data_IF_250630818922
#
_entry.id   IF_250630818922
#
_cell.length_a   1.000
_cell.length_b   1.000
_cell.length_c   1.000
_cell.angle_alpha   90.00
_cell.angle_beta   90.00
_cell.angle_gamma   90.00
#
_symmetry.space_group_name_H-M   'P 1'
#
loop_
_entity.id
_entity.type
_entity.pdbx_description
1 polymer ?
#
# COMPACT_ATOMS: atom_id res chain seq x y z
N UNK A 1 -18.84 -44.61 -38.16
CA UNK A 1 -19.85 -43.77 -37.73
C UNK A 1 -19.18 -43.20 -35.86
N UNK A 2 -19.03 -44.32 -34.96
CA UNK A 2 -18.64 -44.09 -34.07
C UNK A 2 -17.58 -43.11 -33.80
N UNK A 3 -16.61 -43.94 -34.09
CA UNK A 3 -14.89 -42.90 -33.38
C UNK A 3 -15.73 -41.42 -33.96
N UNK A 4 -16.05 -40.64 -34.47
CA UNK A 4 -16.41 -39.39 -34.91
C UNK A 4 -17.46 -38.59 -33.88
N UNK A 5 -18.62 -39.53 -33.12
CA UNK A 5 -19.02 -39.58 -31.77
C UNK A 5 -18.33 -39.13 -31.06
N UNK A 6 -17.53 -39.91 -30.55
CA UNK A 6 -16.88 -40.33 -29.48
C UNK A 6 -15.52 -38.82 -29.45
N UNK A 7 -14.98 -39.12 -30.67
CA UNK A 7 -14.11 -37.36 -30.58
C UNK A 7 -14.67 -36.30 -30.30
N UNK A 8 -16.21 -36.10 -30.77
CA UNK A 8 -17.28 -35.10 -30.33
C UNK A 8 -17.29 -34.83 -29.08
N UNK A 9 -17.91 -36.19 -28.65
CA UNK A 9 -18.34 -35.97 -27.32
C UNK A 9 -16.91 -35.61 -26.53
N UNK A 10 -15.25 -36.59 -26.44
CA UNK A 10 -14.21 -35.53 -25.92
C UNK A 10 -13.85 -34.07 -26.10
N UNK A 11 -14.06 -33.97 -27.22
CA UNK A 11 -13.83 -32.31 -27.94
C UNK A 11 -14.69 -31.36 -27.18
N UNK A 12 -16.36 -31.89 -26.70
CA UNK A 12 -17.22 -31.15 -25.82
C UNK A 12 -16.64 -31.03 -24.24
N UNK A 13 -16.14 -32.59 -23.95
CA UNK A 13 -16.08 -32.41 -22.54
C UNK A 13 -14.94 -31.36 -22.32
N UNK A 14 -13.80 -31.20 -23.19
CA UNK A 14 -12.59 -30.81 -23.24
C UNK A 14 -13.12 -29.39 -23.21
N UNK A 15 -14.14 -28.82 -24.16
CA UNK A 15 -14.09 -27.69 -24.48
C UNK A 15 -15.36 -27.11 -22.61
N UNK A 16 -16.15 -28.05 -22.89
CA UNK A 16 -16.77 -27.14 -21.30
C UNK A 16 -15.91 -27.34 -20.22
N UNK A 17 -14.33 -28.35 -20.62
CA UNK A 17 -13.53 -28.14 -19.11
C UNK A 17 -12.49 -27.13 -19.54
N UNK A 18 -12.48 -26.50 -20.64
CA UNK A 18 -11.23 -25.48 -20.92
C UNK A 18 -12.62 -24.38 -20.14
N UNK A 19 -13.72 -24.33 -20.40
CA UNK A 19 -14.55 -23.15 -20.16
C UNK A 19 -14.35 -22.77 -18.45
N UNK A 20 -14.33 -24.23 -17.75
CA UNK A 20 -14.44 -24.88 -16.65
C UNK A 20 -12.87 -24.02 -15.88
N UNK A 21 -11.88 -24.75 -16.69
CA UNK A 21 -10.66 -23.94 -16.08
C UNK A 21 -10.88 -22.44 -16.39
N UNK A 22 -10.93 -21.77 -17.72
CA UNK A 22 -11.30 -20.50 -17.73
C UNK A 22 -12.64 -19.90 -17.02
N UNK A 23 -13.01 -19.72 -16.40
CA UNK A 23 -14.24 -19.79 -15.11
C UNK A 23 -13.40 -18.29 -15.05
N UNK A 24 -14.11 -17.02 -15.45
CA UNK A 24 -13.18 -16.20 -14.99
C UNK A 24 -13.26 -15.63 -13.26
N UNK A 25 -14.59 -16.18 -12.72
CA UNK A 25 -14.49 -16.23 -11.54
C UNK A 25 -13.23 -15.87 -10.70
N UNK A 26 -12.63 -17.32 -10.66
CA UNK A 26 -11.58 -17.63 -9.38
C UNK A 26 -10.22 -16.15 -10.20
N UNK A 27 -10.00 -16.17 -11.28
CA UNK A 27 -8.95 -15.27 -11.77
C UNK A 27 -9.30 -13.66 -11.72
N UNK A 28 -10.45 -13.11 -11.50
CA UNK A 28 -11.00 -12.09 -11.26
C UNK A 28 -11.30 -11.92 -9.79
N UNK A 29 -11.12 -12.84 -8.78
CA UNK A 29 -11.29 -12.66 -7.56
C UNK A 29 -9.65 -12.49 -6.96
N UNK A 30 -8.53 -13.36 -7.74
CA UNK A 30 -7.33 -12.76 -6.96
C UNK A 30 -7.20 -11.54 -7.48
N UNK A 31 -7.17 -11.00 -9.15
CA UNK A 31 -6.72 -9.49 -9.83
C UNK A 31 -7.77 -8.48 -8.75
N UNK A 32 -9.10 -9.17 -8.41
CA UNK A 32 -9.61 -7.74 -7.52
C UNK A 32 -9.30 -7.83 -6.25
N UNK A 33 -9.40 -8.56 -5.53
CA UNK A 33 -8.56 -8.34 -4.34
C UNK A 33 -7.35 -8.17 -4.07
N UNK A 34 -6.10 -8.13 -5.23
CA UNK A 34 -5.02 -7.37 -5.34
C UNK A 34 -5.42 -6.05 -5.47
N UNK A 35 -6.22 -5.29 -6.15
CA UNK A 35 -6.56 -4.18 -6.94
C UNK A 35 -6.91 -3.58 -5.43
N UNK A 36 -7.86 -3.90 -4.71
CA UNK A 36 -8.29 -3.53 -3.56
C UNK A 36 -6.97 -2.85 -2.31
N UNK A 37 -6.55 -4.18 -2.19
CA UNK A 37 -4.77 -4.23 -1.43
C UNK A 37 -4.08 -2.95 -1.92
N UNK A 38 -4.21 -2.82 -3.40
CA UNK A 38 -3.30 -1.84 -3.55
C UNK A 38 -3.65 -0.75 -3.27
N UNK A 39 -4.96 -0.28 -3.93
CA UNK A 39 -5.60 0.77 -3.64
C UNK A 39 -5.52 1.32 -1.87
N UNK A 40 -5.59 0.53 -0.91
CA UNK A 40 -5.68 0.81 0.28
C UNK A 40 -4.22 1.21 1.19
N UNK A 41 -3.04 0.35 0.56
CA UNK A 41 -1.45 0.82 0.70
C UNK A 41 -1.69 2.44 -0.16
N UNK A 42 -1.97 2.77 -1.05
CA UNK A 42 -1.87 3.94 -1.81
C UNK A 42 -2.62 4.68 -0.89
N UNK A 43 -3.78 4.59 -0.19
CA UNK A 43 -4.52 5.16 0.53
C UNK A 43 -3.80 5.83 1.92
N UNK A 44 -3.16 4.44 2.22
CA UNK A 44 -2.27 4.75 3.82
C UNK A 44 -0.88 5.38 3.85
N UNK A 45 -0.65 5.30 2.35
CA UNK A 45 0.70 6.24 2.03
C UNK A 45 0.05 7.94 1.67
N UNK A 46 -0.97 8.28 1.37
CA UNK A 46 -0.94 9.07 1.21
C UNK A 46 -1.68 9.88 2.46
N UNK A 47 -1.95 9.13 3.14
CA UNK A 47 -1.80 9.47 5.03
C UNK A 47 -1.42 9.82 5.82
N UNK A 48 -0.05 8.94 5.34
CA UNK A 48 1.11 9.52 5.83
C UNK A 48 2.09 10.52 5.91
N UNK A 49 1.64 10.93 3.97
CA UNK A 49 2.24 12.06 3.70
C UNK A 49 1.42 13.67 4.81
N UNK A 50 0.44 13.08 4.53
CA UNK A 50 -0.83 14.45 5.26
C UNK A 50 -0.20 14.60 6.57
N UNK A 51 -0.06 13.14 7.65
CA UNK A 51 0.12 13.52 9.43
C UNK A 51 1.45 14.19 9.15
N UNK A 52 2.68 13.53 8.11
CA UNK A 52 4.06 14.26 8.31
C UNK A 52 3.99 15.83 8.24
N UNK A 53 2.98 16.23 7.42
CA UNK A 53 2.76 17.57 6.72
C UNK A 53 2.41 18.35 8.37
N UNK A 54 1.06 17.82 8.76
CA UNK A 54 0.49 18.24 9.91
C UNK A 54 1.61 18.49 11.46
N UNK A 55 2.63 17.11 11.43
CA UNK A 55 4.03 17.19 12.03
C UNK A 55 4.39 18.05 11.72
N UNK A 56 4.92 18.80 10.85
CA UNK A 56 6.04 19.96 10.90
C UNK A 56 5.35 21.43 10.97
N UNK A 57 3.80 21.53 10.90
CA UNK A 57 3.03 22.13 11.11
C UNK A 57 2.87 22.39 12.79
N UNK A 58 2.93 21.42 13.71
CA UNK A 58 3.03 21.57 14.84
C UNK A 58 4.43 21.58 15.70
N UNK A 59 5.13 21.50 14.66
CA UNK A 59 6.69 21.75 15.00
C UNK A 59 7.11 23.65 14.69
N UNK A 60 6.73 23.79 13.47
CA UNK A 60 6.60 25.09 13.42
C UNK A 60 5.80 25.63 14.76
N UNK A 61 4.60 25.74 14.82
CA UNK A 61 3.68 26.11 15.53
C UNK A 61 4.72 26.28 16.94
N UNK A 62 5.20 24.95 17.49
CA UNK A 62 5.67 25.13 19.29
C UNK A 62 6.96 25.57 18.96
N UNK A 63 7.90 25.76 17.72
CA UNK A 63 8.43 26.86 17.75
C UNK A 63 8.90 28.20 17.98
N UNK A 64 7.31 28.42 17.41
CA UNK A 64 6.60 30.11 17.33
C UNK A 64 6.52 30.73 18.74
N UNK A 65 5.68 29.59 19.35
CA UNK A 65 5.40 29.71 20.79
C UNK A 65 6.62 30.09 22.07
N UNK A 66 7.54 28.82 21.77
CA UNK A 66 8.58 28.81 22.53
C UNK A 66 9.61 30.56 22.22
N UNK A 67 9.27 30.81 20.69
CA UNK A 67 10.12 32.18 20.63
C UNK A 67 9.44 33.43 21.39
N UNK A 68 8.23 33.36 21.67
CA UNK A 68 6.95 34.45 21.84
C UNK A 68 7.12 34.19 23.49
N UNK A 69 7.23 32.88 24.04
CA UNK A 69 7.39 32.96 25.58
C UNK A 69 8.60 33.57 25.73
N UNK A 70 9.84 33.45 25.21
CA UNK A 70 11.19 33.69 25.06
C UNK A 70 11.19 35.62 25.09
N UNK A 71 10.40 36.22 24.68
CA UNK A 71 10.47 37.35 23.83
C UNK A 71 9.60 37.96 24.68
N UNK A 72 8.48 37.65 25.39
CA UNK A 72 7.55 37.95 26.74
C UNK A 72 8.39 38.16 28.05
N UNK A 73 9.52 36.81 28.49
CA UNK A 73 10.33 36.87 29.67
C UNK A 73 11.44 37.59 29.40
N UNK A 74 11.54 38.57 28.14
CA UNK A 74 13.23 39.02 28.10
C UNK A 74 12.41 40.53 28.33
N UNK A 75 10.85 40.93 27.75
CA UNK A 75 10.37 41.92 27.96
C UNK A 75 10.01 42.49 29.61
N UNK A 76 9.29 41.58 29.77
CA UNK A 76 9.02 41.57 31.54
C UNK A 76 10.13 41.74 32.29
N UNK A 77 11.70 41.57 32.15
CA UNK A 77 12.59 41.68 32.44
C UNK A 77 13.00 42.84 32.38
N UNK A 78 13.01 43.66 31.77
CA UNK A 78 13.41 44.88 30.82
C UNK A 78 11.85 45.78 31.74
N UNK A 79 10.80 45.70 31.60
CA UNK A 79 9.91 46.32 32.46
C UNK A 79 10.17 46.73 33.98
N UNK A 80 10.71 45.33 34.46
CA UNK A 80 10.76 45.03 36.37
C UNK A 80 11.88 46.39 36.18
N UNK A 81 12.86 45.72 35.39
CA UNK A 81 14.77 47.16 35.83
C UNK A 81 14.40 47.85 35.43
N UNK A 82 13.65 49.09 34.65
CA UNK A 82 13.04 50.09 33.88
C UNK A 82 12.00 50.74 34.97
N UNK A 83 11.40 50.00 35.76
CA UNK A 83 10.68 50.66 36.70
C UNK A 83 11.47 51.03 38.55
N UNK A 84 12.50 50.06 38.48
CA UNK A 84 13.34 49.87 39.37
C UNK A 84 14.49 51.16 39.00
N UNK A 85 14.53 51.74 38.16
CA UNK A 85 15.92 52.44 37.77
C UNK A 85 14.66 53.70 37.62
N UNK A 86 13.47 53.86 37.99
CA UNK A 86 12.73 55.24 37.47
C UNK A 86 12.44 55.53 36.07
N UNK A 87 12.74 54.93 35.25
CA UNK A 87 13.17 55.06 33.59
C UNK A 87 11.15 54.68 33.14
N UNK A 88 10.33 55.35 33.38
CA UNK A 88 8.76 55.06 33.90
C UNK A 88 8.26 55.21 32.15
N UNK A 89 9.04 55.78 30.98
CA UNK A 89 8.50 55.81 29.67
C UNK A 89 9.20 54.72 29.24
N UNK A 90 9.96 54.08 29.49
CA UNK A 90 11.07 52.67 29.22
C UNK A 90 9.62 51.66 29.56
N UNK A 91 9.63 51.66 31.20
CA UNK A 91 8.46 50.47 31.52
C UNK A 91 7.22 51.06 30.67
N UNK A 92 7.09 52.24 30.54
CA UNK A 92 5.43 52.10 29.87
C UNK A 92 5.30 51.35 28.18
N UNK A 93 6.73 51.65 27.48
CA UNK A 93 6.99 50.90 26.47
C UNK A 93 7.11 49.47 26.33
N UNK A 94 7.70 48.83 27.30
CA UNK A 94 8.49 47.60 27.48
C UNK A 94 6.85 46.64 28.17
N UNK A 95 5.82 47.47 28.88
CA UNK A 95 4.43 46.85 28.97
C UNK A 95 3.58 46.89 27.59
N UNK A 96 3.76 47.96 27.07
CA UNK A 96 2.99 47.62 25.75
C UNK A 96 3.35 47.10 24.74
N UNK A 97 4.27 46.40 24.53
CA UNK A 97 4.96 45.88 23.49
C UNK A 97 4.96 44.71 23.81
N UNK A 98 4.83 43.77 25.86
CA UNK A 98 4.49 42.32 26.31
C UNK A 98 3.18 42.41 26.13
N UNK A 99 2.31 43.64 26.10
CA UNK A 99 0.90 43.26 25.78
C UNK A 99 0.70 42.44 24.13
N UNK A 100 1.65 43.68 23.65
CA UNK A 100 1.38 43.12 22.16
C UNK A 100 1.90 41.96 21.83
N UNK A 101 3.07 41.18 22.23
CA UNK A 101 3.60 39.88 22.45
C UNK A 101 2.66 38.71 22.73
N UNK A 102 2.06 39.04 24.54
CA UNK A 102 1.06 38.45 25.22
C UNK A 102 -0.04 38.04 23.96
N UNK A 103 -0.91 38.61 23.52
CA UNK A 103 -1.77 38.73 22.50
C UNK A 103 -1.25 37.82 21.25
N UNK A 104 -0.16 37.67 20.79
CA UNK A 104 0.04 37.40 20.04
C UNK A 104 1.01 35.56 20.25
N UNK A 105 1.37 35.33 21.60
CA UNK A 105 1.64 34.01 21.76
C UNK A 105 0.06 33.72 22.12
N UNK A 106 -1.14 34.01 22.75
CA UNK A 106 -2.62 33.58 22.83
C UNK A 106 -2.80 33.17 21.55
N UNK A 107 -2.75 33.68 20.66
CA UNK A 107 -3.09 33.38 19.53
C UNK A 107 -2.53 32.11 18.88
N UNK A 108 -0.90 32.19 18.86
CA UNK A 108 -0.17 30.98 18.59
C UNK A 108 -0.19 30.06 19.40
N UNK A 109 -0.36 29.73 20.57
CA UNK A 109 -0.88 28.71 21.34
C UNK A 109 -2.70 28.17 20.46
N UNK A 110 -3.70 28.93 20.62
CA UNK A 110 -4.59 28.46 19.80
C UNK A 110 -4.46 27.36 18.68
N UNK A 111 -3.63 28.42 17.64
CA UNK A 111 -3.19 27.71 16.53
C UNK A 111 -2.18 26.45 16.42
N UNK A 112 -1.09 26.11 17.90
CA UNK A 112 -1.01 25.22 17.93
C UNK A 112 -1.54 23.56 18.54
N UNK A 113 -2.57 24.14 19.34
CA UNK A 113 -4.09 23.41 20.12
C UNK A 113 -4.74 22.53 18.95
N UNK A 114 -4.81 23.57 17.88
CA UNK A 114 -5.96 23.31 16.75
C UNK A 114 -5.23 22.25 15.55
N UNK A 115 -3.75 22.38 15.37
CA UNK A 115 -3.31 21.67 14.55
C UNK A 115 -2.44 20.39 15.01
N UNK A 116 -2.61 20.41 16.86
CA UNK A 116 -2.03 19.16 17.37
C UNK A 116 -3.27 18.17 17.49
N UNK A 117 -4.68 18.74 17.76
CA UNK A 117 -5.82 18.19 17.69
C UNK A 117 -6.36 17.36 16.14
N UNK A 118 -5.82 18.18 15.05
CA UNK A 118 -5.79 17.58 13.76
C UNK A 118 -5.16 16.71 13.30
N UNK A 119 -3.46 16.76 13.80
CA UNK A 119 -2.85 15.54 13.88
C UNK A 119 -3.31 14.32 14.16
N UNK A 120 -3.49 14.33 16.29
CA UNK A 120 -4.22 13.05 16.70
C UNK A 120 -4.76 12.45 16.02
N UNK A 121 -6.56 13.18 15.85
CA UNK A 121 -7.26 12.64 14.50
C UNK A 121 -6.92 11.70 13.36
N UNK A 122 -5.81 12.51 12.83
CA UNK A 122 -5.00 11.69 11.58
C UNK A 122 -4.54 10.60 12.10
N UNK A 123 -3.65 10.63 13.24
CA UNK A 123 -2.67 9.84 13.45
C UNK A 123 -3.52 8.25 14.35
N UNK A 124 -4.90 8.57 14.68
CA UNK A 124 -6.18 7.51 15.19
C UNK A 124 -6.54 7.35 13.61
N UNK A 125 -6.96 7.85 12.82
CA UNK A 125 -7.46 7.54 11.34
C UNK A 125 -6.09 6.15 10.95
N UNK A 126 -4.91 7.12 10.63
CA UNK A 126 -3.91 5.96 10.40
C UNK A 126 -3.62 4.46 11.38
N UNK A 127 -3.73 4.79 12.60
CA UNK A 127 -3.70 3.57 13.32
C UNK A 127 -5.19 2.37 13.01
N UNK A 128 -6.76 2.89 12.52
CA UNK A 128 -7.50 2.27 12.30
C UNK A 128 -7.68 1.77 10.62
N UNK A 129 -6.76 2.17 9.56
CA UNK A 129 -6.23 2.10 8.67
C UNK A 129 -5.25 1.03 8.33
N UNK A 130 -4.16 1.58 9.63
CA UNK A 130 -2.91 -0.06 9.09
C UNK A 130 -4.25 -1.32 9.65
N UNK A 131 -4.75 -1.40 10.94
CA UNK A 131 -5.40 -2.59 11.33
C UNK A 131 -6.49 -3.46 10.23
N UNK A 132 -7.11 -2.16 9.63
CA UNK A 132 -8.41 -2.75 8.30
C UNK A 132 -7.25 -3.22 7.28
N UNK A 133 -5.40 -2.73 6.85
CA UNK A 133 -5.08 -3.28 5.85
C UNK A 133 -4.73 -4.57 6.71
N UNK A 134 -4.06 -4.95 7.42
CA UNK A 134 -3.47 -5.98 8.18
C UNK A 134 -4.80 -7.26 8.22
N UNK A 135 -5.78 -6.81 8.28
CA UNK A 135 -6.97 -7.61 8.11
C UNK A 135 -7.30 -8.10 6.39
N UNK A 136 -7.19 -7.24 6.05
CA UNK A 136 -7.36 -7.36 4.46
C UNK A 136 -6.60 -7.95 4.17
N UNK A 137 -4.98 -8.01 4.59
CA UNK A 137 -3.98 -9.14 3.69
C UNK A 137 -4.30 -10.27 4.33
N UNK A 138 -4.75 -10.69 5.24
CA UNK A 138 -5.17 -11.95 5.74
C UNK A 138 -6.48 -12.43 5.09
N UNK A 139 -7.54 -11.67 5.04
CA UNK A 139 -8.67 -11.92 4.12
C UNK A 139 -7.89 -12.38 2.71
N UNK A 140 -7.21 -11.45 1.99
CA UNK A 140 -6.81 -11.82 0.36
C UNK A 140 -5.69 -13.14 0.83
N UNK A 141 -4.92 -13.29 1.60
CA UNK A 141 -4.12 -14.83 1.70
C UNK A 141 -4.85 -15.81 1.61
N UNK A 142 -6.02 -16.00 2.43
CA UNK A 142 -6.82 -16.25 2.85
C UNK A 142 -7.77 -17.21 1.51
N UNK A 143 -8.42 -15.92 0.81
CA UNK A 143 -9.18 -16.26 -0.05
C UNK A 143 -8.25 -16.39 -1.43
N UNK A 144 -6.96 -15.96 -1.58
CA UNK A 144 -5.62 -16.69 -2.77
C UNK A 144 -5.75 -18.16 -2.62
N UNK A 145 -4.89 -18.50 -1.45
CA UNK A 145 -4.70 -19.76 -1.03
C UNK A 145 -6.44 -20.74 -0.98
N UNK A 146 -6.88 -20.25 -0.90
CA UNK A 146 -8.71 -21.23 -1.12
C UNK A 146 -8.87 -21.27 -2.99
N UNK A 147 -8.79 -20.12 -3.53
CA UNK A 147 -9.12 -20.22 -4.63
C UNK A 147 -7.55 -20.90 -5.95
N UNK A 148 -6.44 -21.26 -5.11
CA UNK A 148 -5.51 -21.64 -6.03
C UNK A 148 -5.54 -23.42 -5.59
N UNK A 149 -5.81 -23.71 -4.72
CA UNK A 149 -6.28 -24.66 -4.04
C UNK A 149 -7.43 -25.58 -4.92
N UNK A 150 -8.47 -24.68 -4.81
CA UNK A 150 -9.44 -25.48 -5.66
C UNK A 150 -9.29 -25.16 -6.92
N UNK A 151 -7.90 -24.42 -7.72
CA UNK A 151 -7.51 -24.58 -9.08
C UNK A 151 -6.78 -25.58 -9.31
N UNK A 152 -5.61 -25.94 -8.12
CA UNK A 152 -4.97 -27.23 -8.38
C UNK A 152 -6.04 -28.95 -7.98
N UNK A 153 -6.77 -28.90 -7.27
CA UNK A 153 -7.99 -29.39 -7.38
C UNK A 153 -8.62 -30.02 -8.66
N UNK A 154 -9.20 -28.89 -9.44
CA UNK A 154 -9.83 -29.02 -10.48
C UNK A 154 -8.91 -29.56 -11.77
N UNK A 155 -7.37 -29.16 -12.07
CA UNK A 155 -6.28 -29.60 -12.93
C UNK A 155 -6.06 -30.84 -12.40
N UNK A 156 -6.38 -31.35 -10.81
CA UNK A 156 -5.96 -32.81 -10.56
C UNK A 156 -7.06 -33.75 -11.11
N UNK A 157 -8.20 -33.35 -10.71
CA UNK A 157 -9.84 -34.01 -11.92
C UNK A 157 -9.57 -34.28 -12.90
N UNK A 158 -9.07 -32.86 -13.87
CA UNK A 158 -8.72 -33.18 -15.35
C UNK A 158 -7.46 -34.04 -16.05
N UNK A 159 -6.56 -33.72 -15.22
CA UNK A 159 -5.75 -34.61 -15.37
C UNK A 159 -6.12 -36.43 -14.98
N UNK A 160 -6.97 -36.56 -14.02
CA UNK A 160 -7.18 -38.04 -14.07
C UNK A 160 -8.54 -38.43 -15.20
N UNK A 161 -8.90 -37.43 -15.65
CA UNK A 161 -10.13 -37.55 -16.76
C UNK A 161 -9.62 -38.04 -17.94
N UNK A 162 -8.29 -36.96 -18.13
CA UNK A 162 -7.64 -37.59 -19.43
C UNK A 162 -6.84 -38.73 -19.65
N UNK A 163 -6.29 -38.98 -17.60
CA UNK A 163 -5.83 -40.66 -17.89
C UNK A 163 -7.04 -41.54 -18.20
N UNK A 164 -7.90 -41.29 -18.13
CA UNK A 164 -9.09 -42.65 -18.57
C UNK A 164 -9.49 -42.64 -19.85
N UNK A 165 -9.22 -41.94 -20.46
CA UNK A 165 -9.32 -41.55 -22.31
C UNK A 165 -8.45 -42.24 -22.63
N UNK A 166 -8.64 -43.85 -23.10
CA UNK A 166 -8.06 -44.40 -23.91
C UNK A 166 -8.20 -44.92 -25.42
N UNK A 167 -7.55 -44.16 -26.73
CA UNK A 167 -7.98 -43.86 -27.85
C UNK A 167 -6.06 -44.33 -28.74
N UNK A 168 -6.52 -44.22 -29.93
CA UNK A 168 -5.27 -44.93 -30.44
C UNK A 168 -3.69 -43.78 -30.21
N UNK A 169 -2.96 -44.17 -30.76
CA UNK A 169 -1.25 -43.74 -30.73
C UNK A 169 -1.26 -42.31 -30.61
N UNK A 170 -1.82 -41.66 -32.08
CA UNK A 170 -1.78 -40.16 -32.16
C UNK A 170 -2.29 -39.45 -31.39
N UNK A 171 -3.81 -40.03 -30.49
CA UNK A 171 -4.33 -39.10 -28.94
C UNK A 171 -3.69 -39.63 -28.55
N UNK A 172 -2.87 -40.10 -27.80
CA UNK A 172 -2.02 -40.71 -26.97
C UNK A 172 -0.78 -39.62 -26.49
N UNK A 173 -0.01 -39.29 -27.63
CA UNK A 173 0.91 -38.08 -27.89
C UNK A 173 0.20 -37.03 -27.06
N UNK A 174 -1.09 -36.56 -27.92
CA UNK A 174 -1.96 -35.06 -27.61
C UNK A 174 -2.19 -35.21 -26.16
N UNK A 175 -2.41 -36.74 -25.70
CA UNK A 175 -3.03 -36.32 -24.16
C UNK A 175 -1.86 -36.89 -23.55
N UNK A 176 -0.75 -36.95 -23.93
CA UNK A 176 0.63 -36.86 -22.68
C UNK A 176 1.03 -35.47 -22.70
N UNK A 177 1.04 -34.72 -23.49
CA UNK A 177 1.52 -33.26 -24.05
C UNK A 177 0.70 -33.02 -22.95
N UNK A 178 -0.81 -32.80 -22.91
CA UNK A 178 -1.41 -31.92 -22.06
C UNK A 178 -1.48 -32.28 -20.56
N UNK A 179 -0.89 -33.48 -20.32
CA UNK A 179 -0.72 -34.16 -18.81
C UNK A 179 0.55 -32.80 -18.75
N UNK A 180 1.43 -33.54 -19.03
CA UNK A 180 2.34 -32.67 -19.00
C UNK A 180 2.23 -30.87 -18.35
N UNK A 181 1.73 -30.42 -19.67
CA UNK A 181 1.32 -29.11 -19.32
C UNK A 181 0.81 -28.73 -18.39
N UNK A 182 -0.63 -29.70 -17.69
CA UNK A 182 -1.21 -29.60 -16.30
C UNK A 182 -0.14 -29.50 -15.44
N UNK A 183 0.59 -30.72 -15.52
CA UNK A 183 1.77 -30.78 -14.50
C UNK A 183 2.52 -29.75 -14.16
N UNK A 184 3.19 -29.22 -15.32
CA UNK A 184 3.61 -28.00 -15.18
C UNK A 184 2.78 -26.99 -14.38
N UNK A 185 1.55 -26.88 -14.87
CA UNK A 185 0.83 -25.50 -14.38
C UNK A 185 0.33 -25.92 -12.42
N UNK A 186 0.20 -27.07 -12.43
CA UNK A 186 0.07 -27.10 -11.03
C UNK A 186 1.44 -27.16 -10.06
N UNK A 187 2.64 -27.22 -10.59
CA UNK A 187 3.78 -27.32 -10.28
C UNK A 187 4.00 -25.86 -9.87
N UNK A 188 3.53 -24.69 -10.68
CA UNK A 188 4.01 -23.47 -11.15
C UNK A 188 3.10 -22.61 -9.62
N UNK A 189 1.95 -23.49 -9.48
CA UNK A 189 0.77 -23.18 -8.77
C UNK A 189 1.11 -23.74 -7.11
N UNK A 190 1.46 -24.65 -7.03
CA UNK A 190 2.22 -25.00 -5.69
C UNK A 190 3.71 -24.74 -5.39
N UNK A 191 4.43 -24.19 -6.33
CA UNK A 191 5.36 -23.22 -5.91
C UNK A 191 4.93 -21.56 -5.21
N UNK A 192 4.08 -21.56 -6.15
CA UNK A 192 3.59 -20.12 -5.23
C UNK A 192 2.74 -20.26 -3.80
N UNK A 193 2.45 -21.42 -3.87
CA UNK A 193 1.34 -21.76 -2.46
C UNK A 193 2.74 -22.04 -1.35
N UNK A 194 3.59 -22.33 -1.67
CA UNK A 194 5.03 -22.93 -0.67
C UNK A 194 5.58 -21.33 -0.70
N UNK A 195 5.99 -20.68 -1.11
CA UNK A 195 6.85 -19.36 -1.45
C UNK A 195 6.04 -18.36 -0.97
N UNK A 196 4.57 -18.23 -0.35
CA UNK A 196 4.16 -17.05 -0.16
C UNK A 196 4.60 -17.10 1.64
N UNK A 197 6.12 -17.24 2.15
CA UNK A 197 6.20 -16.29 3.35
C UNK A 197 6.05 -14.79 2.89
N UNK A 198 4.89 -14.38 3.80
CA UNK A 198 4.34 -13.04 3.54
C UNK A 198 5.10 -12.21 2.43
N UNK A 199 4.28 -11.84 1.44
CA UNK A 199 4.16 -10.83 0.22
C UNK A 199 5.20 -10.13 0.85
N UNK A 200 6.36 -9.99 0.62
CA UNK A 200 7.30 -8.85 0.76
C UNK A 200 7.44 -8.37 -0.72
N UNK A 201 6.10 -7.32 -0.97
CA UNK A 201 5.77 -6.38 -1.85
C UNK A 201 7.25 -5.33 -1.65
N UNK A 202 8.35 -5.24 -1.39
CA UNK A 202 8.97 -4.59 -1.56
C UNK A 202 10.92 -4.78 -2.34
N UNK A 203 10.06 -4.89 -3.65
CA UNK A 203 11.23 -4.58 -4.81
C UNK A 203 10.10 -4.28 -6.12
N UNK A 204 9.36 -3.09 -6.20
CA UNK A 204 9.26 -2.75 -8.06
C UNK A 204 9.98 -1.20 -7.87
N UNK A 205 11.69 -1.48 -7.58
CA UNK A 205 12.45 -0.30 -8.05
C UNK A 205 12.13 0.07 -9.14
N UNK A 206 11.68 1.09 -9.91
CA UNK A 206 11.65 1.79 -11.07
C UNK A 206 12.61 1.26 -11.95
N UNK A 207 12.42 0.42 -13.05
CA UNK A 207 13.25 -0.21 -14.06
C UNK A 207 12.36 1.13 -15.15
N UNK A 208 12.61 2.24 -15.11
CA UNK A 208 12.84 2.84 -16.31
C UNK A 208 13.46 4.13 -15.50
N UNK A 209 15.19 4.13 -15.54
CA UNK A 209 16.16 4.92 -16.15
C UNK A 209 16.91 4.22 -17.23
N UNK A 210 16.48 4.29 -18.41
CA UNK A 210 17.03 4.58 -19.62
C UNK A 210 18.47 5.75 -19.63
N UNK A 211 19.68 5.29 -18.59
CA UNK A 211 20.52 5.99 -18.73
C UNK A 211 21.21 5.64 -20.37
N UNK A 212 21.11 6.94 -20.98
CA UNK A 212 21.85 6.65 -22.32
C UNK A 212 22.67 7.10 -22.16
N UNK A 213 24.01 6.97 -21.50
CA UNK A 213 25.20 7.48 -21.67
C UNK A 213 26.58 6.04 -22.15
N UNK A 214 26.66 6.64 -23.47
CA UNK A 214 27.87 7.52 -23.59
C UNK A 214 28.41 7.10 -25.37
N UNK A 215 28.48 8.03 -26.13
CA UNK A 215 29.72 7.99 -27.52
C UNK A 215 29.95 9.69 -27.29
N UNK A 216 30.95 9.84 -26.86
CA UNK A 216 32.56 10.00 -27.27
C UNK A 216 32.08 11.01 -28.85
N UNK A 217 32.43 12.08 -29.05
CA UNK A 217 33.84 12.13 -29.53
C UNK A 217 34.51 13.65 -29.18
N UNK A 218 35.36 13.32 -28.89
CA UNK A 218 37.02 14.86 -28.54
C UNK A 218 36.70 15.20 -30.06
N UNK A 219 37.05 16.32 -30.40
CA UNK A 219 37.83 16.76 -31.77
C UNK A 219 38.10 18.12 -31.66
N UNK A 220 39.27 18.82 -31.10
CA UNK A 220 39.17 20.37 -31.04
C UNK A 220 38.82 20.94 -32.09
#
# INVERSE_FOLDING_TARGET
MYKFVRAMCVWHRNHAFRETIRRPGNSHVICRARNELQAQKNELTRLRQDAFGLQCLVEESEATVHQLASQMGRLQRQKVLAVETGQLVKAAQAAENLNKVEQRYAQAETSRSEHKETLDKKLELLRDQKKRLEQAETDHAESVHQATQDLILGLRKAERALSDVQESALLQDLIDLEKEHMRAQIESLQRHLVKEPAVNLLSLDDDTTTDNSTQHHQGD
#
